data_IF_743135141282
#
_entry.id   IF_743135141282
#
_cell.length_a   1.000
_cell.length_b   1.000
_cell.length_c   1.000
_cell.angle_alpha   90.00
_cell.angle_beta   90.00
_cell.angle_gamma   90.00
#
_symmetry.space_group_name_H-M   'P 1'
#
loop_
_entity.id
_entity.type
_entity.pdbx_description
1 polymer ?
#
# COMPACT_ATOMS: atom_id res chain seq x y z
N UNK A 1 -18.42 -23.40 -3.90
CA UNK A 1 -17.58 -25.25 -4.15
C UNK A 1 -16.20 -25.18 -3.27
N UNK A 2 -16.23 -25.76 -2.47
CA UNK A 2 -15.30 -26.06 -1.26
C UNK A 2 -13.85 -26.25 -2.04
N UNK A 3 -12.58 -25.41 -1.94
CA UNK A 3 -11.93 -25.46 -2.19
C UNK A 3 -10.46 -26.50 -1.57
N UNK A 4 -11.16 -27.43 -1.64
CA UNK A 4 -10.02 -28.39 -1.01
C UNK A 4 -8.53 -28.62 -1.49
N UNK A 5 -7.83 -28.14 -0.30
CA UNK A 5 -6.64 -27.40 -0.16
C UNK A 5 -5.79 -29.44 -0.11
N UNK A 6 -5.68 -29.73 -1.10
CA UNK A 6 -4.74 -30.86 -1.11
C UNK A 6 -3.31 -30.79 -0.91
N UNK A 7 -2.67 -31.23 0.29
CA UNK A 7 -1.53 -31.31 0.10
C UNK A 7 -0.89 -32.46 -0.30
N UNK A 8 -0.25 -32.52 -1.71
CA UNK A 8 0.46 -33.60 -1.77
C UNK A 8 1.59 -33.68 -1.36
N UNK A 9 2.04 -34.63 -0.51
CA UNK A 9 3.26 -35.01 0.04
C UNK A 9 4.10 -36.04 -1.15
N UNK A 10 5.07 -35.17 -1.21
CA UNK A 10 6.19 -35.52 -2.87
C UNK A 10 7.17 -36.42 -2.60
N UNK A 11 6.97 -36.87 -1.22
CA UNK A 11 8.43 -38.02 -1.00
C UNK A 11 7.64 -39.44 -1.00
N UNK A 12 6.45 -39.32 -1.14
CA UNK A 12 5.53 -41.01 -0.41
C UNK A 12 4.49 -41.19 -1.62
N UNK A 13 4.15 -40.32 -2.24
CA UNK A 13 3.44 -40.70 -3.46
C UNK A 13 1.90 -40.88 -2.50
N UNK A 14 2.00 -40.25 -1.29
CA UNK A 14 0.41 -41.39 -1.09
C UNK A 14 -0.47 -39.71 -0.61
N UNK A 15 -1.64 -39.88 -0.26
CA UNK A 15 -2.72 -38.39 -0.16
C UNK A 15 -2.41 -38.96 1.22
N UNK A 16 -1.94 -37.87 2.61
CA UNK A 16 -2.15 -38.04 3.74
C UNK A 16 -3.87 -37.83 4.00
N UNK A 17 -4.49 -39.08 4.50
CA UNK A 17 -5.56 -39.42 5.24
C UNK A 17 -5.32 -38.67 6.20
N UNK A 18 -5.96 -37.60 6.88
CA UNK A 18 -5.65 -36.62 8.17
C UNK A 18 -6.15 -37.71 9.29
N UNK A 19 -4.74 -37.68 9.97
CA UNK A 19 -4.95 -38.37 11.44
C UNK A 19 -6.04 -38.22 11.91
N UNK A 20 -7.29 -39.32 12.56
CA UNK A 20 -8.50 -40.13 12.89
C UNK A 20 -8.30 -39.07 14.63
N UNK A 21 -8.67 -37.93 14.71
CA UNK A 21 -9.56 -37.55 15.83
C UNK A 21 -10.92 -37.65 15.37
N UNK A 22 -12.20 -38.28 15.95
CA UNK A 22 -13.52 -38.17 16.45
C UNK A 22 -13.95 -36.65 16.88
N UNK A 23 -13.18 -35.11 16.15
CA UNK A 23 -14.03 -34.37 16.02
C UNK A 23 -15.57 -34.69 15.39
N UNK A 24 -16.35 -33.89 16.37
CA UNK A 24 -17.86 -33.35 15.64
C UNK A 24 -17.58 -33.03 14.62
N UNK A 25 -17.59 -33.36 13.17
CA UNK A 25 -17.56 -32.51 12.17
C UNK A 25 -18.47 -31.38 12.32
N UNK A 26 -17.50 -29.96 12.50
CA UNK A 26 -18.02 -29.22 12.44
C UNK A 26 -19.31 -28.61 11.11
N UNK A 27 -20.11 -28.41 10.98
CA UNK A 27 -21.16 -28.11 9.97
C UNK A 27 -20.54 -27.19 9.27
N UNK A 28 -20.44 -27.11 8.25
CA UNK A 28 -20.09 -25.64 7.51
C UNK A 28 -21.07 -24.64 7.96
N UNK A 29 -20.99 -23.50 8.40
CA UNK A 29 -22.16 -22.70 8.09
C UNK A 29 -22.40 -21.28 7.31
N UNK A 30 -22.42 -21.10 5.88
CA UNK A 30 -22.43 -19.80 5.17
C UNK A 30 -22.55 -18.77 6.09
N UNK A 31 -23.60 -18.80 6.83
CA UNK A 31 -24.15 -17.51 7.16
C UNK A 31 -23.33 -16.97 8.15
N UNK A 32 -22.30 -17.85 9.18
CA UNK A 32 -21.87 -17.74 10.32
C UNK A 32 -20.11 -17.11 9.69
N UNK A 33 -20.07 -17.41 8.50
CA UNK A 33 -18.65 -17.23 7.05
C UNK A 33 -19.04 -15.76 7.31
N UNK A 34 -19.95 -15.48 6.27
CA UNK A 34 -20.50 -14.01 6.14
C UNK A 34 -20.73 -13.40 7.10
N UNK A 35 -21.32 -13.61 8.59
CA UNK A 35 -21.13 -12.66 9.42
C UNK A 35 -19.80 -12.31 9.93
N UNK A 36 -18.99 -13.73 10.26
CA UNK A 36 -17.63 -13.29 10.75
C UNK A 36 -16.77 -11.89 9.62
N UNK A 37 -16.72 -12.46 8.16
CA UNK A 37 -16.17 -11.16 7.69
C UNK A 37 -16.81 -9.98 7.91
N UNK A 38 -17.79 -9.80 7.61
CA UNK A 38 -18.54 -8.78 8.14
C UNK A 38 -18.22 -7.76 9.71
N UNK A 39 -18.54 -8.36 10.23
CA UNK A 39 -17.63 -8.16 11.77
C UNK A 39 -16.35 -7.86 12.00
N UNK A 40 -15.60 -8.31 11.45
CA UNK A 40 -14.49 -8.13 11.43
C UNK A 40 -13.74 -6.99 10.44
N UNK A 41 -14.67 -7.16 9.19
CA UNK A 41 -14.20 -5.83 8.35
C UNK A 41 -14.79 -4.56 9.46
N UNK A 42 -16.09 -4.57 9.82
CA UNK A 42 -16.68 -3.30 10.38
C UNK A 42 -15.97 -3.01 11.98
N UNK A 43 -15.03 -3.97 12.27
CA UNK A 43 -14.69 -3.27 13.26
C UNK A 43 -12.63 -2.49 12.81
N UNK A 44 -12.47 -3.50 12.05
CA UNK A 44 -11.28 -2.71 11.21
C UNK A 44 -11.55 -1.80 10.61
N UNK A 45 -12.78 -1.59 10.28
CA UNK A 45 -13.05 0.04 9.35
C UNK A 45 -13.36 1.13 10.47
N UNK A 46 -13.70 0.87 11.34
CA UNK A 46 -14.46 1.48 12.53
C UNK A 46 -13.31 2.15 13.81
N UNK A 47 -12.54 1.02 13.29
CA UNK A 47 -10.87 1.63 14.17
C UNK A 47 -10.09 2.62 13.90
N UNK A 48 -9.68 2.63 12.46
CA UNK A 48 -9.53 3.30 11.85
C UNK A 48 -9.80 4.66 11.10
N UNK A 49 -10.93 5.00 11.46
CA UNK A 49 -11.98 6.36 11.33
C UNK A 49 -10.93 7.35 11.97
N UNK A 50 -10.30 7.35 12.60
CA UNK A 50 -9.16 8.38 12.87
C UNK A 50 -7.61 7.56 13.26
N UNK A 51 -6.37 8.15 12.58
CA UNK A 51 -5.65 8.01 12.19
C UNK A 51 -4.23 8.80 12.79
N UNK A 52 -2.92 8.64 12.98
CA UNK A 52 -2.21 9.59 12.88
C UNK A 52 -1.84 9.38 11.35
N UNK A 53 -1.63 9.21 10.63
CA UNK A 53 -1.06 9.03 9.32
C UNK A 53 -2.03 8.18 8.43
N UNK A 54 -2.40 8.80 7.33
CA UNK A 54 -3.35 8.20 5.86
C UNK A 54 -2.51 8.10 4.90
N UNK A 55 -1.93 6.83 4.33
CA UNK A 55 -0.90 6.23 3.62
C UNK A 55 -2.11 6.10 2.34
N UNK A 56 -1.91 6.92 0.36
CA UNK A 56 -2.88 6.78 0.01
C UNK A 56 -2.00 5.94 -1.34
N UNK A 57 -2.12 4.93 -1.53
CA UNK A 57 -1.09 3.55 -3.07
C UNK A 57 -0.01 2.79 -1.64
N UNK A 58 -0.37 1.83 -2.17
CA UNK A 58 0.28 0.68 -1.54
C UNK A 58 1.27 0.29 -2.73
N UNK A 59 1.59 0.72 -3.08
CA UNK A 59 3.24 0.80 -3.82
C UNK A 59 4.27 0.84 -2.95
N UNK A 60 5.61 0.26 -3.55
CA UNK A 60 6.59 -0.12 -2.49
C UNK A 60 7.07 1.29 -1.78
N UNK A 61 6.79 2.58 -1.88
CA UNK A 61 6.87 3.31 -1.13
C UNK A 61 6.29 3.75 -0.16
N UNK A 62 4.45 3.80 -0.30
CA UNK A 62 3.61 3.77 0.65
C UNK A 62 4.20 2.80 1.68
N UNK A 63 4.28 1.43 1.07
CA UNK A 63 4.75 0.06 1.94
C UNK A 63 6.00 0.51 2.99
N UNK A 64 6.69 0.86 2.83
CA UNK A 64 7.87 1.25 3.56
C UNK A 64 7.60 2.49 4.20
N UNK A 65 7.16 3.40 4.03
CA UNK A 65 6.64 4.73 4.41
C UNK A 65 5.66 4.36 5.66
N UNK A 66 4.40 3.29 5.57
CA UNK A 66 3.57 2.77 6.86
C UNK A 66 4.45 2.20 7.91
N UNK A 67 5.33 1.20 7.71
CA UNK A 67 6.23 -0.11 7.69
C UNK A 67 7.04 1.10 8.98
N UNK A 68 7.81 2.06 8.72
CA UNK A 68 8.51 2.79 9.35
C UNK A 68 7.86 3.99 10.71
N UNK A 69 6.74 4.48 9.93
CA UNK A 69 5.11 4.90 10.62
C UNK A 69 5.22 4.10 12.10
N UNK A 70 4.59 3.06 11.70
CA UNK A 70 4.16 2.10 12.53
C UNK A 70 5.44 1.77 13.69
N UNK A 71 6.25 1.63 12.95
CA UNK A 71 7.72 1.20 13.99
C UNK A 71 8.02 2.17 14.88
N UNK A 72 7.63 3.31 14.69
CA UNK A 72 7.56 4.53 15.76
C UNK A 72 5.95 4.77 16.42
N UNK A 73 5.14 3.77 16.61
CA UNK A 73 4.52 4.37 17.53
C UNK A 73 3.27 4.76 17.13
N UNK A 74 2.90 5.05 15.90
CA UNK A 74 1.98 6.14 14.85
C UNK A 74 0.94 5.05 14.86
N UNK A 75 -0.05 5.36 14.73
CA UNK A 75 -1.07 4.68 14.22
C UNK A 75 -1.85 4.96 12.83
N UNK A 76 -1.34 4.21 11.65
CA UNK A 76 -1.10 3.94 10.25
C UNK A 76 -1.94 3.15 9.10
N UNK A 77 -2.81 4.04 8.72
CA UNK A 77 -3.45 3.06 7.61
C UNK A 77 -3.24 3.64 6.25
N UNK A 78 -3.59 2.60 5.28
CA UNK A 78 -3.09 2.28 3.76
C UNK A 78 -4.16 2.03 2.98
N UNK A 79 -4.45 2.82 2.29
CA UNK A 79 -5.83 2.77 1.39
C UNK A 79 -4.82 2.36 -0.20
N UNK A 80 -5.81 1.30 -0.47
CA UNK A 80 -5.08 0.97 -2.24
C UNK A 80 -6.21 1.07 -2.99
N UNK A 81 -6.42 1.81 -4.28
CA UNK A 81 -7.20 1.04 -5.24
C UNK A 81 -7.48 0.14 -5.91
N UNK A 82 -6.57 -0.76 -5.76
CA UNK A 82 -6.34 -1.63 -6.69
C UNK A 82 -6.45 -3.11 -5.63
N UNK A 83 -7.15 -4.21 -5.67
CA UNK A 83 -7.34 -5.73 -5.47
C UNK A 83 -5.80 -5.87 -4.99
N UNK A 84 -4.86 -5.68 -5.98
CA UNK A 84 -3.69 -6.07 -5.35
C UNK A 84 -2.40 -4.85 -4.67
N UNK A 85 -2.05 -5.45 -3.62
CA UNK A 85 -0.89 -4.49 -3.00
C UNK A 85 0.59 -4.86 -3.66
N UNK A 86 1.19 -3.41 -3.87
CA UNK A 86 2.34 -3.73 -4.51
C UNK A 86 2.93 -3.10 -5.38
N UNK A 87 1.85 -1.88 -6.27
CA UNK A 87 1.98 -1.20 -7.19
C UNK A 87 2.72 -1.96 -8.96
N UNK A 88 3.32 -1.16 -8.76
CA UNK A 88 4.15 -2.00 -10.18
C UNK A 88 5.38 -2.72 -10.35
N UNK A 89 5.47 -3.19 -8.46
CA UNK A 89 6.75 -3.98 -8.48
C UNK A 89 6.85 -5.05 -8.98
N UNK A 90 5.59 -5.79 -9.14
CA UNK A 90 4.89 -6.78 -9.10
C UNK A 90 6.22 -7.51 -10.91
N UNK A 91 5.89 -6.66 -11.59
CA UNK A 91 6.61 -6.63 -12.51
C UNK A 91 8.37 -6.78 -13.18
N UNK A 92 9.07 -6.05 -11.59
CA UNK A 92 10.02 -5.63 -11.75
C UNK A 92 10.28 -4.22 -12.94
N UNK A 93 11.43 -4.35 -13.26
CA UNK A 93 11.47 -3.13 -14.87
C UNK A 93 11.70 -4.03 -15.84
N UNK A 94 11.21 -3.77 -16.79
CA UNK A 94 10.83 -4.05 -17.96
C UNK A 94 10.17 -5.36 -17.58
N UNK A 95 9.15 -5.62 -17.08
CA UNK A 95 8.36 -6.96 -16.74
C UNK A 95 8.98 -8.31 -16.56
N UNK A 96 10.28 -7.85 -16.27
CA UNK A 96 11.32 -9.27 -15.67
C UNK A 96 11.67 -9.61 -14.81
N UNK A 97 10.70 -9.09 -13.73
CA UNK A 97 11.02 -9.75 -12.03
C UNK A 97 12.17 -9.33 -11.36
N UNK A 98 12.89 -8.51 -11.58
CA UNK A 98 14.36 -7.78 -11.37
C UNK A 98 13.88 -6.17 -11.13
N UNK A 99 14.58 -6.15 -9.77
CA UNK A 99 14.53 -4.64 -9.61
C UNK A 99 15.99 -4.06 -9.34
N UNK A 100 16.77 -2.95 -9.54
CA UNK A 100 18.09 -2.40 -9.50
C UNK A 100 17.66 -1.40 -8.41
N UNK A 101 18.75 -1.52 -7.64
CA UNK A 101 18.86 -0.35 -6.66
C UNK A 101 20.13 0.43 -6.00
N UNK A 102 20.45 1.27 -5.76
CA UNK A 102 21.85 1.87 -5.43
C UNK A 102 21.84 1.16 -4.15
N UNK A 103 23.06 2.15 -3.21
CA UNK A 103 23.07 1.83 -1.70
C UNK A 103 22.07 2.13 -0.93
N UNK A 104 21.28 3.25 -0.84
CA UNK A 104 20.33 3.27 -0.20
C UNK A 104 18.92 2.43 -0.44
N UNK A 105 18.71 2.11 -1.26
CA UNK A 105 17.23 1.47 -1.46
C UNK A 105 18.23 -0.26 -1.05
N UNK A 106 19.08 -0.61 -1.05
CA UNK A 106 19.79 -1.66 -0.55
C UNK A 106 20.25 -1.95 0.88
N UNK A 107 20.04 -0.88 2.01
CA UNK A 107 19.98 -0.74 3.01
C UNK A 107 18.17 -1.22 3.37
N UNK A 108 17.14 -0.43 2.71
CA UNK A 108 16.12 -0.80 2.85
C UNK A 108 15.95 -2.27 2.36
N UNK A 109 16.01 -3.15 1.70
CA UNK A 109 16.17 -4.16 0.63
C UNK A 109 16.81 -5.38 2.34
N UNK A 110 17.98 -4.99 3.21
CA UNK A 110 18.44 -5.49 4.25
C UNK A 110 17.37 -5.61 4.89
N UNK A 111 17.05 -4.64 5.90
CA UNK A 111 16.09 -4.25 6.86
C UNK A 111 15.11 -5.12 6.66
N UNK A 112 14.40 -5.08 5.24
CA UNK A 112 13.31 -5.93 5.13
C UNK A 112 13.93 -7.34 4.62
N UNK A 113 14.97 -7.95 5.04
CA UNK A 113 15.67 -8.84 4.93
C UNK A 113 15.28 -9.65 3.22
N UNK A 114 15.21 -8.59 2.59
CA UNK A 114 15.03 -9.16 0.92
C UNK A 114 16.56 -9.69 0.60
N UNK A 115 16.58 -10.60 -0.27
CA UNK A 115 17.72 -11.31 -1.06
C UNK A 115 18.39 -10.63 -1.57
N UNK A 116 19.56 -9.90 -1.91
CA UNK A 116 19.92 -8.94 -3.22
C UNK A 116 21.37 -9.10 -4.11
N UNK A 117 21.67 -8.98 -4.73
CA UNK A 117 23.11 -9.51 -5.62
C UNK A 117 23.85 -8.32 -5.93
N UNK A 118 24.94 -8.12 -5.59
CA UNK A 118 25.69 -6.92 -6.32
C UNK A 118 25.84 -7.38 -7.79
N UNK A 119 25.60 -6.24 -8.33
CA UNK A 119 25.98 -6.36 -9.98
C UNK A 119 26.67 -5.94 -10.75
N UNK A 120 26.88 -4.37 -10.06
CA UNK A 120 28.58 -3.56 -10.51
C UNK A 120 28.21 -2.38 -9.59
N UNK A 121 29.50 -1.61 -9.00
CA UNK A 121 29.41 -0.53 -8.78
C UNK A 121 28.94 0.48 -8.15
N UNK A 122 28.10 -0.51 -7.25
CA UNK A 122 27.04 0.03 -6.26
C UNK A 122 25.74 -0.36 -6.82
N UNK A 123 25.39 -0.80 -7.96
CA UNK A 123 24.56 -1.53 -8.36
C UNK A 123 24.12 -2.90 -7.24
N UNK A 124 22.60 -3.13 -7.20
CA UNK A 124 22.30 -4.24 -6.65
C UNK A 124 20.82 -4.50 -7.11
N UNK A 125 21.01 -6.02 -7.50
CA UNK A 125 19.78 -6.79 -8.49
C UNK A 125 18.89 -7.62 -7.05
N UNK A 126 17.60 -7.51 -7.02
CA UNK A 126 17.10 -8.54 -6.28
C UNK A 126 15.61 -9.11 -7.32
N UNK A 127 14.74 -10.16 -6.65
CA UNK A 127 13.54 -10.55 -6.98
C UNK A 127 12.70 -9.61 -7.37
N UNK A 128 12.07 -9.37 -7.84
CA UNK A 128 10.72 -8.32 -7.64
C UNK A 128 9.77 -8.92 -6.70
N UNK A 129 9.33 -10.09 -6.83
CA UNK A 129 8.33 -11.38 -6.24
C UNK A 129 8.85 -11.42 -4.90
N UNK A 130 9.96 -11.84 -4.55
CA UNK A 130 10.29 -11.69 -2.88
C UNK A 130 10.09 -10.23 -2.42
N UNK A 131 11.01 -9.08 -3.08
CA UNK A 131 10.72 -7.42 -2.73
C UNK A 131 9.18 -7.58 -2.20
N UNK A 132 8.40 -7.73 -3.30
CA UNK A 132 6.92 -7.08 -2.90
C UNK A 132 6.19 -7.95 -1.88
N UNK A 133 6.24 -9.19 -2.08
CA UNK A 133 5.52 -9.77 -0.92
C UNK A 133 6.25 -10.04 0.82
N UNK A 134 7.69 -9.63 0.84
CA UNK A 134 8.12 -8.63 2.01
C UNK A 134 7.76 -8.24 2.47
N UNK A 135 7.87 -7.09 1.54
CA UNK A 135 7.15 -5.68 1.96
C UNK A 135 5.72 -5.62 2.37
N UNK A 136 4.95 -6.37 1.81
CA UNK A 136 3.54 -6.27 2.40
C UNK A 136 3.47 -7.20 3.41
N UNK A 137 3.91 -8.28 3.27
CA UNK A 137 3.93 -9.00 4.61
C UNK A 137 4.55 -8.38 5.83
N UNK A 138 5.30 -7.58 5.83
CA UNK A 138 6.12 -6.78 6.98
C UNK A 138 5.90 -5.52 7.29
N UNK A 139 5.04 -4.91 6.50
CA UNK A 139 4.05 -3.50 6.65
C UNK A 139 2.73 -4.29 7.50
N UNK A 140 2.25 -5.29 7.25
CA UNK A 140 0.72 -5.69 7.98
C UNK A 140 1.23 -6.05 9.36
N UNK A 141 2.74 -6.88 8.93
CA UNK A 141 3.02 -7.44 10.68
C UNK A 141 3.30 -6.35 11.61
N UNK A 142 3.76 -5.11 10.95
CA UNK A 142 4.25 -3.96 11.74
C UNK A 142 3.26 -3.10 12.80
N UNK A 143 1.62 -3.87 12.21
CA UNK A 143 0.35 -3.19 12.94
C UNK A 143 -0.19 -2.32 11.53
N UNK A 144 0.24 -1.81 10.77
CA UNK A 144 -0.16 -1.20 9.63
C UNK A 144 -1.54 -1.61 9.39
N UNK A 145 -2.77 -1.24 9.05
CA UNK A 145 -4.26 -1.52 8.66
C UNK A 145 -3.58 -1.22 7.48
N UNK A 146 -4.28 -2.33 6.29
CA UNK A 146 -4.25 -1.80 5.32
C UNK A 146 -6.07 -2.57 4.14
N UNK A 147 -6.19 -1.12 3.50
CA UNK A 147 -7.65 -1.23 3.24
C UNK A 147 -7.13 -1.45 1.51
N UNK A 148 -7.35 -2.26 0.47
CA UNK A 148 -7.25 -2.01 -0.62
C UNK A 148 -9.15 -2.18 -1.27
N UNK A 149 -8.73 -1.94 -2.51
CA UNK A 149 -10.53 -1.75 -3.76
C UNK A 149 -11.06 -0.20 -2.59
N UNK A 150 -9.92 0.54 -2.42
CA UNK A 150 -10.32 1.68 -1.60
C UNK A 150 -9.89 2.95 -2.48
N UNK A 151 -10.47 3.87 -2.91
CA UNK A 151 -10.16 5.20 -3.78
C UNK A 151 -10.08 6.48 -2.48
N UNK A 152 -9.17 7.32 -3.13
CA UNK A 152 -9.23 8.57 -2.32
C UNK A 152 -9.91 9.48 -3.31
N UNK A 153 -11.18 9.89 -3.07
CA UNK A 153 -11.91 10.68 -3.76
C UNK A 153 -11.24 12.09 -3.66
N UNK A 154 -11.27 12.29 -2.48
CA UNK A 154 -11.13 14.03 -1.84
C UNK A 154 -10.40 14.48 -0.78
N UNK A 155 -10.00 15.26 -0.18
CA UNK A 155 -9.08 15.71 1.30
C UNK A 155 -9.95 16.75 1.63
N UNK A 156 -10.28 16.03 2.97
CA UNK A 156 -10.80 16.82 4.16
C UNK A 156 -9.90 18.19 4.11
N UNK A 157 -10.12 19.23 4.55
CA UNK A 157 -9.24 20.79 4.61
C UNK A 157 -9.86 21.42 5.59
N UNK A 158 -9.16 21.62 6.41
CA UNK A 158 -9.87 22.59 7.39
C UNK A 158 -8.68 23.40 8.33
N UNK A 159 -9.02 25.31 8.55
CA UNK A 159 -7.72 25.74 8.52
C UNK A 159 -6.69 25.67 7.81
N UNK A 160 -6.68 25.51 6.26
CA UNK A 160 -5.71 25.86 5.68
C UNK A 160 -5.22 24.10 5.94
N UNK A 161 -5.12 23.63 6.19
CA UNK A 161 -4.66 21.92 6.61
C UNK A 161 -5.35 20.83 5.96
N UNK A 162 -4.31 20.01 5.41
CA UNK A 162 -5.24 18.68 5.35
C UNK A 162 -5.21 17.86 6.68
N UNK A 163 -6.57 17.67 7.15
CA UNK A 163 -6.94 17.06 8.36
C UNK A 163 -7.64 15.39 7.92
N UNK A 164 -7.65 14.59 6.47
CA UNK A 164 -8.11 13.88 6.87
C UNK A 164 -8.41 13.27 5.03
N UNK A 165 -9.08 12.27 4.95
CA UNK A 165 -9.54 11.38 3.56
C UNK A 165 -10.85 11.59 3.33
N UNK A 166 -11.49 11.93 2.00
CA UNK A 166 -12.98 11.61 1.47
C UNK A 166 -12.54 10.16 0.40
N UNK A 167 -13.09 9.16 0.81
CA UNK A 167 -12.76 7.56 0.15
C UNK A 167 -13.98 6.86 -0.31
N UNK A 168 -13.82 6.23 -1.34
CA UNK A 168 -14.94 5.49 -1.49
C UNK A 168 -14.27 3.90 -2.48
N UNK A 169 -15.27 3.42 -2.90
CA UNK A 169 -15.53 1.45 -2.91
C UNK A 169 -14.42 2.40 -4.77
N UNK A 170 -13.37 1.44 -5.15
CA UNK A 170 -12.98 1.49 -6.51
C UNK A 170 -14.12 1.08 -7.51
N UNK A 171 -15.02 0.24 -7.09
CA UNK A 171 -15.80 -0.36 -7.87
C UNK A 171 -16.67 0.68 -8.06
N UNK A 172 -17.11 1.74 -6.96
CA UNK A 172 -18.09 3.40 -7.65
C UNK A 172 -17.41 3.81 -8.37
N UNK A 173 -16.12 3.94 -8.18
CA UNK A 173 -15.45 4.83 -9.88
C UNK A 173 -15.75 4.41 -10.89
N UNK A 174 -15.35 3.39 -11.04
CA UNK A 174 -15.35 1.98 -12.11
C UNK A 174 -16.72 2.04 -12.73
N UNK A 175 -17.76 2.08 -11.43
CA UNK A 175 -19.23 1.69 -12.65
C UNK A 175 -19.65 3.22 -12.68
N UNK A 176 -19.21 4.58 -12.27
CA UNK A 176 -19.48 5.63 -12.78
C UNK A 176 -21.27 5.74 -11.83
N UNK A 177 -21.22 5.19 -10.46
CA UNK A 177 -21.91 5.24 -9.69
C UNK A 177 -21.84 6.85 -8.42
N UNK A 178 -23.08 7.46 -8.55
CA UNK A 178 -23.28 8.20 -7.30
C UNK A 178 -23.47 7.62 -5.74
N UNK A 179 -22.26 7.60 -5.15
CA UNK A 179 -22.84 6.48 -3.53
C UNK A 179 -21.74 7.90 -2.71
N UNK A 180 -22.79 8.09 -1.86
CA UNK A 180 -21.78 8.98 -1.04
C UNK A 180 -20.87 8.07 0.23
N UNK A 181 -19.90 8.90 0.03
CA UNK A 181 -18.41 8.38 0.20
C UNK A 181 -18.09 8.24 1.81
N UNK A 182 -17.17 7.83 2.09
CA UNK A 182 -16.65 7.32 3.60
C UNK A 182 -16.07 8.69 3.99
N UNK A 183 -15.69 9.08 5.07
CA UNK A 183 -14.51 10.08 5.42
C UNK A 183 -13.81 9.33 6.52
N UNK A 184 -12.76 9.61 6.75
CA UNK A 184 -11.50 9.23 7.97
C UNK A 184 -10.81 11.16 8.24
N UNK A 185 -10.58 11.02 9.73
CA UNK A 185 -9.30 11.82 10.09
C UNK A 185 -7.81 11.04 10.19
N UNK A 186 -6.86 12.63 9.90
CA UNK A 186 -5.63 11.86 10.06
C UNK A 186 -5.17 13.51 10.30
N UNK A 187 -4.00 12.92 11.59
CA UNK A 187 -3.20 14.16 11.12
C UNK A 187 -2.40 14.72 9.95
N UNK A 188 -1.75 13.48 9.43
CA UNK A 188 -0.72 13.33 8.10
C UNK A 188 -1.33 13.07 7.50
N UNK A 189 -1.35 12.71 5.94
CA UNK A 189 -1.70 12.64 4.78
C UNK A 189 -0.52 12.07 3.82
N UNK A 190 -0.52 11.12 3.29
CA UNK A 190 0.58 10.95 2.51
C UNK A 190 0.21 10.46 1.25
N UNK A 191 1.05 11.16 0.03
CA UNK A 191 0.83 10.70 -1.60
C UNK A 191 2.03 9.85 -1.59
N UNK A 192 1.34 8.24 -1.65
CA UNK A 192 2.18 7.24 -2.63
C UNK A 192 2.00 6.70 -3.53
N UNK A 193 0.83 7.43 -4.41
CA UNK A 193 0.25 6.98 -5.32
C UNK A 193 1.01 7.15 -6.67
N UNK A 194 2.65 7.17 -6.52
CA UNK A 194 3.28 7.21 -7.93
C UNK A 194 3.15 8.49 -8.68
N UNK A 195 3.82 8.19 -9.50
CA UNK A 195 3.98 9.13 -11.06
C UNK A 195 2.52 9.95 -11.10
N UNK A 196 1.48 9.26 -10.84
CA UNK A 196 0.03 10.02 -11.02
C UNK A 196 -0.34 11.44 -9.93
N UNK A 197 0.51 11.08 -8.80
CA UNK A 197 0.30 12.21 -7.36
C UNK A 197 -0.93 12.69 -7.53
N UNK A 198 -2.01 11.61 -7.07
CA UNK A 198 -3.11 11.50 -7.34
C UNK A 198 -4.31 12.87 -6.35
N UNK A 199 -3.21 12.30 -4.86
CA UNK A 199 -4.00 13.12 -3.95
C UNK A 199 -3.49 14.50 -4.00
N UNK A 200 -2.03 14.65 -4.30
CA UNK A 200 -1.48 16.35 -4.47
C UNK A 200 -2.38 16.66 -5.42
N UNK A 201 -2.44 15.94 -6.62
CA UNK A 201 -3.36 16.79 -8.17
C UNK A 201 -4.41 16.83 -7.64
N UNK A 202 -5.67 16.23 -6.27
CA UNK A 202 -6.86 16.59 -6.29
C UNK A 202 -6.62 18.27 -5.43
N UNK A 203 -5.71 18.25 -4.17
CA UNK A 203 -5.33 19.32 -3.71
C UNK A 203 -4.89 20.73 -4.56
N UNK A 204 -4.21 20.88 -5.95
CA UNK A 204 -4.11 21.29 -6.14
C UNK A 204 -4.97 21.93 -7.39
N UNK A 205 -6.09 21.03 -7.44
CA UNK A 205 -7.14 21.28 -8.23
C UNK A 205 -8.28 22.37 -7.47
N UNK A 206 -7.96 22.33 -6.07
CA UNK A 206 -8.75 22.95 -5.06
C UNK A 206 -8.69 24.54 -4.93
N UNK A 207 -9.01 25.40 -5.62
CA UNK A 207 -8.59 26.97 -5.25
C UNK A 207 -7.27 27.30 -4.84
N UNK A 208 -6.48 27.56 -5.50
CA UNK A 208 -5.36 28.68 -5.81
C UNK A 208 -4.12 28.27 -4.63
N UNK A 209 -4.59 26.72 -4.20
CA UNK A 209 -3.57 26.61 -2.98
C UNK A 209 -2.12 26.10 -3.91
N UNK A 210 -1.12 26.82 -3.04
CA UNK A 210 0.09 27.02 -3.66
C UNK A 210 1.40 26.32 -2.72
N UNK A 211 1.36 25.16 -3.79
CA UNK A 211 2.40 23.78 -3.10
C UNK A 211 3.52 24.29 -2.40
N UNK A 212 4.37 23.65 -1.57
CA UNK A 212 5.49 23.70 -0.98
C UNK A 212 6.69 23.15 -1.66
N UNK A 213 6.59 23.45 -3.17
CA UNK A 213 7.68 22.99 -4.33
C UNK A 213 7.99 24.18 -4.61
N UNK A 214 9.51 23.88 -5.45
CA UNK A 214 10.03 25.04 -6.39
C UNK A 214 9.21 26.23 -6.93
N UNK A 215 7.85 25.32 -7.70
CA UNK A 215 7.38 25.67 -8.45
C UNK A 215 6.09 26.44 -8.06
N UNK A 216 5.83 25.80 -7.17
CA UNK A 216 4.55 26.12 -5.97
C UNK A 216 3.56 25.24 -6.86
N UNK A 217 3.92 24.09 -7.43
CA UNK A 217 2.98 23.42 -8.47
C UNK A 217 3.67 22.27 -8.25
N UNK A 218 3.21 20.47 -8.99
CA UNK A 218 3.47 19.44 -9.15
C UNK A 218 4.63 19.71 -9.90
N UNK A 219 5.42 18.88 -9.64
CA UNK A 219 6.91 19.01 -10.56
C UNK A 219 6.99 17.58 -11.29
N UNK A 220 6.79 17.83 -12.36
CA UNK A 220 7.02 16.94 -13.03
C UNK A 220 8.66 16.00 -13.21
N UNK A 221 8.60 14.29 -13.22
CA UNK A 221 9.88 13.40 -13.49
C UNK A 221 10.13 13.99 -15.29
N UNK A 222 11.66 13.73 -14.75
CA UNK A 222 12.23 14.49 -16.09
C UNK A 222 12.99 12.77 -16.93
N UNK A 223 12.18 12.27 -17.32
CA UNK A 223 11.71 11.15 -18.11
C UNK A 223 13.80 11.24 -18.89
N UNK A 224 14.09 9.85 -18.57
CA UNK A 224 15.54 8.86 -19.33
C UNK A 224 16.33 10.07 -18.89
N UNK A 225 16.53 11.08 -17.86
CA UNK A 225 17.60 10.94 -17.30
C UNK A 225 17.27 10.96 -15.69
N UNK A 226 17.75 9.58 -15.14
CA UNK A 226 17.53 8.88 -13.60
C UNK A 226 18.11 10.10 -12.61
N UNK A 227 19.25 10.26 -12.88
CA UNK A 227 20.08 11.04 -12.04
C UNK A 227 19.39 12.63 -11.79
N UNK A 228 18.67 13.17 -12.54
CA UNK A 228 17.74 14.44 -12.72
C UNK A 228 16.64 14.44 -12.08
N UNK A 229 16.32 13.38 -12.00
CA UNK A 229 14.57 12.61 -11.73
C UNK A 229 14.46 12.35 -10.07
N UNK A 230 15.79 11.68 -10.09
CA UNK A 230 16.43 11.06 -8.66
C UNK A 230 16.66 12.74 -7.69
N UNK A 231 17.02 13.51 -8.04
CA UNK A 231 17.31 15.00 -7.57
C UNK A 231 16.11 15.51 -6.97
N UNK A 232 15.26 15.81 -8.77
CA UNK A 232 13.88 16.71 -8.45
C UNK A 232 13.08 15.85 -7.28
N UNK A 233 12.98 14.70 -7.49
CA UNK A 233 12.06 13.60 -6.46
C UNK A 233 12.33 14.05 -5.37
N UNK A 234 13.75 13.66 -4.30
CA UNK A 234 14.38 13.76 -3.20
C UNK A 234 13.77 15.33 -2.57
N UNK A 235 14.23 16.22 -3.79
CA UNK A 235 13.80 17.87 -3.34
C UNK A 235 12.31 18.23 -3.17
N UNK A 236 11.23 17.48 -4.12
CA UNK A 236 9.81 17.92 -4.02
C UNK A 236 9.21 16.62 -3.16
N UNK A 237 9.49 15.93 -2.91
CA UNK A 237 8.62 14.52 -1.86
C UNK A 237 9.19 15.07 -0.34
N UNK A 238 8.39 16.29 -0.02
CA UNK A 238 8.33 16.73 1.68
C UNK A 238 6.97 17.17 1.63
N UNK A 239 7.34 17.41 2.66
CA UNK A 239 5.60 18.23 3.39
C UNK A 239 5.60 19.29 1.97
N UNK A 240 4.42 19.08 1.55
CA UNK A 240 3.90 19.72 0.00
C UNK A 240 2.85 20.77 0.31
N UNK A 241 2.35 20.28 1.23
CA UNK A 241 1.29 21.29 2.04
C UNK A 241 0.85 21.27 3.51
N UNK A 242 0.01 21.73 4.56
CA UNK A 242 0.32 21.32 5.93
C UNK A 242 -0.49 20.18 6.11
N UNK A 243 -0.57 19.03 6.50
CA UNK A 243 -1.06 17.89 7.24
C UNK A 243 -1.04 16.69 6.63
#
# INVERSE_FOLDING_TARGET
MPTLLWFWDVRNGNIMEGCGHTEETMVLDEKIITQAIIDRYYEKLKQNLSVDAAIVGGGPSGLVCSYYLARNGFKVTLFERKLSIGGGMWGGGMMFNEIVVQEEGKRILDEFEIRSKLYNNGYYTADSIEAISTLCSKTVKSGVTIFNLISAEDLIIRENRVTGLVLNWTAVEMAHLHVDPLTIQSKFVVDATGHATEVVSILQKKNDIKLFTETGKIVGEKSLWAEAAEKDTMANTREVFPG
#
